data_IF_263425857384
#
_entry.id   IF_263425857384
#
_cell.length_a   1.000
_cell.length_b   1.000
_cell.length_c   1.000
_cell.angle_alpha   90.00
_cell.angle_beta   90.00
_cell.angle_gamma   90.00
#
_symmetry.space_group_name_H-M   'P 1'
#
loop_
_entity.id
_entity.type
_entity.pdbx_description
1 polymer ?
#
# COMPACT_ATOMS: atom_id res chain seq x y z
N UNK A 1 -23.43 -5.63 14.17
CA UNK A 1 -22.20 -5.85 14.96
C UNK A 1 -21.49 -5.36 14.32
N UNK A 2 -21.86 -4.39 12.65
CA UNK A 2 -20.43 -3.55 12.35
C UNK A 2 -20.29 -1.87 12.62
N UNK A 3 -21.13 -1.81 13.50
CA UNK A 3 -21.17 -0.61 13.76
C UNK A 3 -20.46 -0.30 15.14
N UNK A 4 -20.24 -1.41 16.22
CA UNK A 4 -19.34 -1.59 17.42
C UNK A 4 -17.89 -1.43 17.00
N UNK A 5 -17.74 -2.27 15.65
CA UNK A 5 -16.08 -2.21 15.20
C UNK A 5 -15.59 -1.68 14.85
N UNK A 6 -16.43 -0.77 13.73
CA UNK A 6 -16.23 0.98 13.37
C UNK A 6 -15.90 1.65 14.36
N UNK A 7 -16.65 1.90 15.13
CA UNK A 7 -16.86 3.05 16.55
C UNK A 7 -15.38 2.53 17.27
N UNK A 8 -14.97 1.43 17.71
CA UNK A 8 -13.80 0.96 18.23
C UNK A 8 -12.85 1.20 17.56
N UNK A 9 -12.65 1.00 16.04
CA UNK A 9 -11.46 1.39 15.60
C UNK A 9 -11.58 2.25 15.06
N UNK A 10 -12.59 3.70 15.29
CA UNK A 10 -12.25 5.06 15.08
C UNK A 10 -11.99 5.76 16.10
N UNK A 11 -12.16 4.97 17.72
CA UNK A 11 -11.42 5.06 19.00
C UNK A 11 -10.49 4.72 19.29
N UNK A 12 -9.86 3.55 18.42
CA UNK A 12 -8.60 3.12 18.68
C UNK A 12 -7.40 4.17 17.69
N UNK A 13 -7.96 4.76 16.44
CA UNK A 13 -7.35 5.59 15.67
C UNK A 13 -7.50 6.92 16.19
N UNK A 14 -8.40 7.40 16.98
CA UNK A 14 -8.34 8.22 17.65
C UNK A 14 -7.53 8.74 18.84
N UNK A 15 -7.24 7.69 19.56
CA UNK A 15 -6.40 7.25 20.40
C UNK A 15 -5.09 7.20 20.40
N UNK A 16 -4.69 6.28 19.01
CA UNK A 16 -3.59 6.31 18.60
C UNK A 16 -2.76 8.02 17.79
N UNK A 17 -3.69 8.64 17.06
CA UNK A 17 -3.32 9.73 16.67
C UNK A 17 -3.40 10.88 18.03
N UNK A 18 -4.02 10.91 18.99
CA UNK A 18 -3.84 11.28 20.36
C UNK A 18 -2.42 10.93 20.85
N UNK A 19 -1.79 9.77 20.60
CA UNK A 19 -0.49 9.48 21.45
C UNK A 19 0.47 9.97 20.56
N UNK A 20 0.40 9.92 18.99
CA UNK A 20 1.00 10.30 18.20
C UNK A 20 1.44 11.59 18.26
N UNK A 21 0.04 12.53 18.59
CA UNK A 21 0.28 14.08 18.71
C UNK A 21 0.62 14.77 20.08
N UNK A 22 0.74 14.04 21.15
CA UNK A 22 1.28 14.00 22.71
C UNK A 22 2.42 14.14 22.59
N UNK A 23 3.14 12.48 21.91
CA UNK A 23 4.20 12.32 22.21
C UNK A 23 5.36 12.71 21.07
N UNK A 24 4.69 12.55 20.09
CA UNK A 24 6.12 12.48 18.67
C UNK A 24 5.97 14.18 18.50
N UNK A 25 4.79 15.19 18.63
CA UNK A 25 4.96 16.23 18.09
C UNK A 25 4.89 17.35 19.26
N UNK A 26 4.58 16.72 20.70
CA UNK A 26 5.46 17.35 21.86
C UNK A 26 6.70 17.05 22.27
N UNK A 27 7.50 16.18 22.18
CA UNK A 27 8.93 15.93 21.90
C UNK A 27 9.79 16.82 20.83
N UNK A 28 9.26 16.84 19.64
CA UNK A 28 9.44 17.66 18.60
C UNK A 28 9.22 19.23 19.09
N UNK A 29 8.57 19.14 19.68
CA UNK A 29 8.48 20.74 20.35
C UNK A 29 9.27 21.40 21.56
N UNK A 30 9.68 20.59 22.30
CA UNK A 30 10.72 20.67 23.22
C UNK A 30 11.91 20.90 22.35
N UNK A 31 12.48 19.76 21.77
CA UNK A 31 13.47 20.00 20.93
C UNK A 31 13.73 20.99 20.08
N UNK A 32 12.84 21.82 19.57
CA UNK A 32 12.71 23.15 19.03
C UNK A 32 12.49 24.37 20.12
N UNK A 33 12.04 24.20 21.29
CA UNK A 33 12.53 24.57 22.30
C UNK A 33 14.01 25.12 23.01
N UNK A 34 14.90 24.22 22.53
CA UNK A 34 15.74 24.28 23.30
C UNK A 34 17.25 25.46 22.35
N UNK A 35 16.70 26.17 21.48
CA UNK A 35 17.36 26.70 21.41
C UNK A 35 17.50 28.14 21.83
N UNK A 36 17.29 28.58 23.17
CA UNK A 36 18.21 30.19 23.77
C UNK A 36 18.92 29.89 24.95
N UNK A 37 20.09 30.46 24.61
CA UNK A 37 21.45 30.44 25.41
C UNK A 37 21.66 30.80 26.11
N UNK A 38 22.97 31.22 27.26
CA UNK A 38 23.39 29.61 27.95
C UNK A 38 23.93 29.82 29.16
N UNK A 39 24.64 28.85 30.35
CA UNK A 39 25.12 29.21 31.60
C UNK A 39 25.80 27.73 31.86
N UNK A 40 27.10 28.32 31.99
CA UNK A 40 28.44 27.59 32.59
C UNK A 40 27.91 26.06 34.00
N UNK A 41 28.64 25.32 34.78
CA UNK A 41 30.05 24.41 34.67
C UNK A 41 29.67 23.66 35.21
N UNK A 42 31.17 22.83 35.59
CA UNK A 42 31.30 21.84 36.50
C UNK A 42 31.10 20.54 37.08
N UNK A 43 31.98 19.36 36.38
CA UNK A 43 32.41 17.82 37.25
C UNK A 43 31.37 16.81 37.63
N UNK A 44 32.49 15.77 36.92
CA UNK A 44 33.00 14.74 37.45
C UNK A 44 32.20 13.71 38.08
N UNK A 45 32.86 12.28 37.95
CA UNK A 45 32.84 10.87 38.31
C UNK A 45 32.35 9.77 38.96
N UNK A 46 32.41 8.87 38.21
CA UNK A 46 32.25 7.63 38.35
C UNK A 46 30.87 6.63 39.28
N UNK A 47 31.09 5.54 38.75
CA UNK A 47 30.47 4.07 39.14
C UNK A 47 28.59 3.80 39.46
N UNK A 48 28.23 2.58 38.64
CA UNK A 48 27.71 1.53 39.36
C UNK A 48 26.79 2.09 39.95
N UNK A 49 25.16 1.58 39.82
CA UNK A 49 24.15 0.79 40.52
C UNK A 49 22.78 0.91 39.76
N UNK A 50 22.97 -0.53 40.24
CA UNK A 50 21.68 -1.41 39.89
C UNK A 50 20.44 -1.01 40.80
N UNK A 51 19.15 -0.66 40.26
CA UNK A 51 18.38 -0.53 41.38
C UNK A 51 17.13 -0.99 40.48
N UNK A 52 16.76 -2.46 41.44
CA UNK A 52 15.40 -2.71 41.45
C UNK A 52 14.45 -1.97 42.47
N UNK A 53 13.52 -1.58 42.21
CA UNK A 53 11.94 -1.65 43.03
C UNK A 53 10.70 -1.82 42.56
N UNK A 54 9.78 -1.92 43.22
CA UNK A 54 8.45 -2.21 43.18
C UNK A 54 7.68 -1.08 43.12
N UNK A 55 6.35 -1.00 42.39
CA UNK A 55 4.60 -0.20 42.58
C UNK A 55 4.85 0.27 43.42
N UNK A 56 4.02 1.74 43.24
CA UNK A 56 3.06 2.11 43.53
C UNK A 56 2.69 3.94 42.83
N UNK A 57 1.47 3.55 42.11
CA UNK A 57 0.66 5.06 41.64
C UNK A 57 1.21 6.24 40.90
N UNK A 58 0.80 5.88 39.83
CA UNK A 58 0.55 7.50 38.74
C UNK A 58 -0.05 6.54 37.65
N UNK A 59 -1.03 6.81 37.18
CA UNK A 59 -1.61 5.86 35.90
C UNK A 59 -0.84 6.42 34.40
N UNK A 60 0.09 7.12 34.11
CA UNK A 60 0.24 7.34 33.33
C UNK A 60 1.54 7.43 31.88
N UNK A 61 2.49 6.94 33.32
CA UNK A 61 3.88 6.59 33.21
C UNK A 61 4.26 5.18 32.72
N UNK A 62 3.58 4.28 33.39
CA UNK A 62 3.60 2.72 33.18
C UNK A 62 2.96 2.39 31.69
N UNK A 63 1.86 2.89 31.00
CA UNK A 63 1.28 2.64 29.95
C UNK A 63 2.69 3.25 29.17
N UNK A 64 2.89 4.32 28.97
CA UNK A 64 3.86 4.39 28.23
C UNK A 64 5.13 3.96 27.95
N UNK A 65 5.73 3.58 29.12
CA UNK A 65 6.92 2.74 29.10
C UNK A 65 6.36 0.88 28.52
N UNK A 66 5.27 0.75 28.87
CA UNK A 66 4.72 -0.80 28.37
C UNK A 66 4.58 -0.35 26.48
N UNK A 67 4.24 0.72 26.28
CA UNK A 67 3.90 0.72 24.72
C UNK A 67 5.13 1.08 23.64
N UNK A 68 6.13 1.52 24.55
CA UNK A 68 7.71 1.72 23.80
C UNK A 68 8.19 0.45 23.90
N UNK A 69 8.14 -0.21 24.80
CA UNK A 69 8.67 -1.80 24.93
C UNK A 69 8.12 -2.48 23.67
N UNK A 70 7.06 -2.60 23.64
CA UNK A 70 6.14 -3.54 22.50
C UNK A 70 6.22 -2.91 21.46
N UNK A 71 6.39 -1.53 20.97
CA UNK A 71 6.52 -1.17 19.59
C UNK A 71 8.08 -1.20 19.20
N UNK A 72 9.30 -1.51 20.26
CA UNK A 72 10.38 -2.13 19.72
C UNK A 72 10.39 -4.02 19.88
N UNK A 73 9.97 -4.78 20.74
CA UNK A 73 9.29 -5.54 20.31
C UNK A 73 8.65 -6.22 18.70
N UNK A 74 7.97 -5.54 18.58
CA UNK A 74 7.26 -5.76 17.17
C UNK A 74 8.51 -5.28 15.59
N UNK A 75 9.11 -3.94 16.21
CA UNK A 75 10.06 -4.15 15.43
C UNK A 75 11.25 -5.08 15.15
N UNK A 76 11.73 -5.36 16.24
CA UNK A 76 12.27 -6.48 15.67
C UNK A 76 12.05 -8.13 15.36
N UNK A 77 10.77 -7.71 15.56
CA UNK A 77 10.34 -9.55 14.96
C UNK A 77 10.05 -8.87 13.27
N UNK A 78 9.93 -7.87 13.22
CA UNK A 78 9.66 -7.63 11.44
C UNK A 78 11.32 -7.43 10.91
N UNK A 79 12.60 -6.99 11.59
CA UNK A 79 13.73 -6.44 11.49
C UNK A 79 14.20 -8.24 11.59
N UNK A 80 13.69 -9.25 11.83
CA UNK A 80 13.95 -10.41 11.82
C UNK A 80 15.27 -10.97 10.05
N UNK A 81 14.47 -10.20 8.97
CA UNK A 81 15.31 -10.03 7.85
C UNK A 81 16.50 -9.44 7.58
N UNK A 82 17.08 -8.63 8.87
CA UNK A 82 18.05 -7.70 8.48
C UNK A 82 18.67 -7.61 10.03
N UNK A 83 19.75 -8.68 10.63
CA UNK A 83 20.37 -8.96 11.66
C UNK A 83 20.60 -7.67 12.47
N UNK A 84 21.49 -6.56 11.58
CA UNK A 84 22.12 -5.41 12.13
C UNK A 84 21.24 -4.22 12.02
N UNK A 85 19.95 -4.46 12.25
CA UNK A 85 19.35 -3.19 12.40
C UNK A 85 19.33 -2.99 14.43
N UNK A 86 19.90 -2.28 15.17
CA UNK A 86 19.57 -2.07 16.20
C UNK A 86 18.46 -1.27 16.53
N UNK A 87 17.18 -1.52 17.52
CA UNK A 87 16.59 -0.93 17.49
C UNK A 87 16.49 -0.25 19.01
N UNK A 88 16.17 0.88 19.04
CA UNK A 88 17.07 1.51 20.87
C UNK A 88 15.88 2.85 20.97
N UNK A 89 15.17 2.70 19.77
CA UNK A 89 13.94 3.94 20.48
C UNK A 89 13.10 3.60 19.77
N UNK A 90 11.84 4.04 20.33
CA UNK A 90 9.99 3.71 19.72
C UNK A 90 10.08 4.90 18.25
N UNK A 91 10.70 5.73 18.17
CA UNK A 91 10.18 6.55 16.57
C UNK A 91 10.82 5.62 15.50
N UNK A 92 12.33 4.89 16.23
CA UNK A 92 13.17 3.68 14.83
C UNK A 92 11.81 2.91 14.88
N UNK A 93 11.74 2.10 15.99
CA UNK A 93 10.85 0.71 16.07
C UNK A 93 9.55 1.64 14.78
N UNK A 94 8.70 2.30 14.86
CA UNK A 94 7.60 2.87 14.27
C UNK A 94 8.29 3.28 13.52
N UNK A 95 9.20 3.33 12.52
CA UNK A 95 9.55 3.56 11.12
C UNK A 95 10.05 2.31 10.45
N UNK A 96 10.63 1.46 11.20
CA UNK A 96 11.26 -0.40 10.83
C UNK A 96 9.66 -0.73 10.64
N UNK A 97 8.56 -0.34 11.31
CA UNK A 97 7.62 -0.81 11.58
C UNK A 97 7.00 -0.49 10.42
N UNK A 98 6.54 0.54 10.02
CA UNK A 98 5.88 1.50 9.20
C UNK A 98 6.60 1.30 7.72
N UNK A 99 8.24 0.72 7.24
CA UNK A 99 8.66 0.43 6.38
C UNK A 99 8.34 -0.71 5.51
N UNK A 100 8.01 -1.95 6.65
CA UNK A 100 7.34 -3.01 6.41
C UNK A 100 6.00 -3.29 6.42
N UNK A 101 5.88 -2.81 6.77
CA UNK A 101 4.00 -2.50 6.33
C UNK A 101 3.87 -1.77 4.52
N UNK A 102 4.42 -0.76 4.50
CA UNK A 102 5.04 -0.09 3.13
C UNK A 102 5.56 -0.87 1.98
N UNK A 103 6.18 -1.79 2.30
CA UNK A 103 6.83 -2.92 0.93
C UNK A 103 5.80 -3.76 0.91
N UNK A 104 5.14 -4.20 2.15
CA UNK A 104 3.75 -5.45 1.67
C UNK A 104 2.75 -4.99 0.76
N UNK A 105 2.71 -3.46 1.37
CA UNK A 105 1.47 -2.60 0.40
C UNK A 105 1.75 -2.79 -1.04
N UNK A 106 3.20 -1.96 -0.94
CA UNK A 106 4.09 -1.82 -2.61
C UNK A 106 3.94 -3.12 -3.34
N UNK A 107 4.37 -3.89 -2.83
CA UNK A 107 4.40 -5.19 -3.33
C UNK A 107 3.15 -5.54 -3.63
N UNK A 108 1.86 -5.82 -2.90
CA UNK A 108 0.63 -5.98 -3.33
C UNK A 108 0.05 -5.60 -4.59
N UNK A 109 0.30 -4.16 -4.57
CA UNK A 109 -0.07 -3.23 -5.39
C UNK A 109 0.74 -2.82 -6.94
N UNK A 110 1.93 -4.26 -7.16
CA UNK A 110 2.28 -4.12 -7.71
C UNK A 110 1.90 -5.39 -8.29
N UNK A 111 1.22 -6.19 -7.80
CA UNK A 111 0.68 -7.68 -8.09
C UNK A 111 -0.61 -7.20 -9.07
N UNK A 112 -1.25 -6.48 -7.96
CA UNK A 112 -2.60 -6.09 -8.62
C UNK A 112 -2.42 -5.55 -9.79
N UNK A 113 -1.86 -4.03 -9.71
CA UNK A 113 -1.68 -3.58 -10.62
C UNK A 113 -0.83 -4.29 -12.49
N UNK A 114 0.06 -5.09 -11.87
CA UNK A 114 0.14 -6.14 -13.03
C UNK A 114 -0.99 -6.83 -13.47
N UNK A 115 -1.54 -7.16 -12.68
CA UNK A 115 -2.66 -7.96 -13.07
C UNK A 115 -3.99 -7.09 -13.85
N UNK A 116 -4.15 -6.31 -13.45
CA UNK A 116 -4.93 -5.08 -14.63
C UNK A 116 -4.93 -4.99 -15.49
N UNK A 117 -3.29 -4.68 -15.61
CA UNK A 117 -2.59 -4.49 -17.11
C UNK A 117 -2.70 -5.51 -17.65
N UNK A 118 -2.15 -6.64 -17.25
CA UNK A 118 -3.05 -7.87 -18.44
C UNK A 118 -3.57 -8.47 -18.60
N UNK A 119 -4.70 -8.28 -17.77
CA UNK A 119 -6.50 -8.10 -18.00
C UNK A 119 -6.71 -7.41 -19.39
N UNK A 120 -6.07 -5.92 -19.08
CA UNK A 120 -6.46 -5.25 -20.09
C UNK A 120 -5.90 -5.19 -21.42
N UNK A 121 -4.37 -6.15 -21.44
CA UNK A 121 -3.60 -5.69 -22.52
C UNK A 121 -4.90 -6.96 -23.25
N UNK A 122 -5.01 -8.16 -23.08
CA UNK A 122 -6.11 -9.15 -23.34
C UNK A 122 -7.46 -8.83 -23.92
N UNK A 123 -7.88 -8.37 -22.99
CA UNK A 123 -9.27 -7.60 -23.32
C UNK A 123 -9.42 -6.19 -24.28
N UNK A 124 -8.38 -5.14 -24.53
CA UNK A 124 -8.65 -4.10 -25.44
C UNK A 124 -8.38 -4.62 -27.18
N UNK A 125 -8.12 -5.72 -27.38
CA UNK A 125 -8.09 -6.48 -29.16
C UNK A 125 -9.42 -6.57 -29.24
N UNK A 126 -10.66 -7.30 -27.89
CA UNK A 126 -11.98 -7.64 -28.48
C UNK A 126 -13.33 -6.18 -27.98
N UNK A 127 -12.55 -4.98 -27.74
CA UNK A 127 -13.23 -4.11 -27.51
C UNK A 127 -14.18 -3.43 -29.15
N UNK A 128 -15.04 -3.54 -29.40
CA UNK A 128 -15.84 -3.02 -30.13
C UNK A 128 -15.79 -0.78 -30.30
N UNK A 129 -16.75 -0.52 -30.98
CA UNK A 129 -16.50 0.89 -30.87
C UNK A 129 -17.11 1.22 -29.70
N UNK A 130 -18.42 0.88 -29.40
CA UNK A 130 -19.10 1.32 -28.26
C UNK A 130 -18.95 1.08 -26.81
N UNK A 131 -17.58 -0.34 -26.82
CA UNK A 131 -16.98 -0.29 -25.62
C UNK A 131 -15.69 0.26 -25.39
N UNK A 132 -15.08 1.12 -26.33
CA UNK A 132 -14.25 2.29 -26.84
C UNK A 132 -14.50 3.59 -26.20
N UNK A 133 -15.92 3.78 -26.03
CA UNK A 133 -17.11 4.79 -26.01
C UNK A 133 -17.12 5.16 -24.62
N UNK A 134 -17.47 3.52 -23.80
CA UNK A 134 -17.99 3.48 -22.48
C UNK A 134 -16.52 3.57 -21.89
N UNK A 135 -15.79 2.70 -22.17
CA UNK A 135 -14.43 2.50 -21.37
C UNK A 135 -13.95 4.67 -21.26
N UNK A 136 -13.55 5.21 -22.46
CA UNK A 136 -13.32 6.19 -22.26
C UNK A 136 -14.54 7.38 -21.12
N UNK A 137 -15.71 7.04 -21.61
CA UNK A 137 -16.90 7.95 -20.48
C UNK A 137 -16.55 7.57 -19.06
N UNK A 138 -16.87 6.13 -18.71
CA UNK A 138 -17.10 5.45 -17.56
C UNK A 138 -15.86 5.26 -16.86
N UNK A 139 -15.09 4.55 -17.66
CA UNK A 139 -13.69 4.53 -16.76
C UNK A 139 -13.91 2.82 -16.99
N UNK A 140 -12.57 1.69 -16.63
CA UNK A 140 -12.52 1.02 -16.38
C UNK A 140 -13.01 0.52 -15.23
N UNK A 141 -13.96 -0.89 -15.17
CA UNK A 141 -14.60 -1.17 -13.97
C UNK A 141 -13.81 -2.83 -13.70
N UNK A 142 -12.72 -2.16 -12.53
CA UNK A 142 -11.81 -4.14 -12.41
C UNK A 142 -12.57 -4.53 -11.09
N UNK A 143 -13.00 -5.73 -11.63
CA UNK A 143 -13.58 -6.47 -10.71
C UNK A 143 -12.56 -7.85 -10.12
N UNK A 144 -12.63 -7.93 -8.77
CA UNK A 144 -11.33 -8.51 -8.21
C UNK A 144 -12.01 -9.71 -7.41
N UNK A 145 -11.67 -10.92 -7.56
CA UNK A 145 -12.17 -12.03 -6.66
C UNK A 145 -11.10 -12.90 -5.83
N UNK A 146 -11.52 -12.97 -4.51
CA UNK A 146 -11.11 -13.07 -3.52
C UNK A 146 -11.37 -14.86 -3.05
N UNK A 147 -10.41 -16.04 -3.36
CA UNK A 147 -10.93 -17.45 -2.73
C UNK A 147 -9.83 -17.71 -1.46
N UNK A 148 -10.27 -17.09 -0.82
CA UNK A 148 -9.49 -17.17 0.54
C UNK A 148 -10.09 -17.42 1.62
N UNK A 149 -9.07 -18.40 2.71
CA UNK A 149 -10.25 -18.52 3.77
C UNK A 149 -9.65 -17.00 4.86
N UNK A 150 -10.69 -17.05 5.91
CA UNK A 150 -10.49 -15.87 6.22
C UNK A 150 -9.69 -16.30 8.22
N UNK A 151 -8.60 -16.43 8.06
CA UNK A 151 -8.01 -17.33 9.14
C UNK A 151 -6.63 -17.20 9.26
N UNK A 152 -6.00 -17.22 10.43
CA UNK A 152 -4.77 -17.38 10.76
C UNK A 152 -4.09 -16.25 9.98
N UNK A 153 -2.64 -16.44 8.92
CA UNK A 153 -2.29 -15.50 8.12
C UNK A 153 -2.68 -15.04 7.03
N UNK A 154 -3.78 -15.74 6.52
CA UNK A 154 -4.61 -15.52 5.47
C UNK A 154 -4.89 -14.05 5.78
N UNK A 155 -5.71 -13.67 6.96
CA UNK A 155 -6.28 -12.54 7.44
C UNK A 155 -5.46 -11.39 6.81
N UNK A 156 -3.92 -11.27 7.15
CA UNK A 156 -2.64 -10.37 6.82
C UNK A 156 -2.54 -10.09 5.40
N UNK A 157 -3.24 -11.09 4.50
CA UNK A 157 -2.96 -11.53 3.00
C UNK A 157 -4.17 -10.22 2.40
N UNK A 158 -5.52 -10.60 3.27
CA UNK A 158 -6.63 -10.11 2.75
C UNK A 158 -6.70 -8.55 2.96
N UNK A 159 -5.87 -7.75 4.31
CA UNK A 159 -5.41 -6.60 4.11
C UNK A 159 -4.53 -5.69 3.59
N UNK A 160 -3.25 -6.72 2.92
CA UNK A 160 -2.42 -6.36 1.95
C UNK A 160 -3.18 -5.77 0.88
N UNK A 161 -3.80 -6.86 0.40
CA UNK A 161 -4.90 -6.96 -1.17
C UNK A 161 -5.85 -6.09 -1.19
N UNK A 162 -6.85 -5.90 -0.05
CA UNK A 162 -7.36 -4.71 0.63
C UNK A 162 -7.32 -3.55 -0.18
N UNK A 163 -5.87 -3.45 0.85
CA UNK A 163 -5.34 -1.33 0.07
C UNK A 163 -4.74 -1.74 -0.74
N UNK A 164 -4.12 -2.36 -1.32
CA UNK A 164 -4.10 -3.03 -2.97
C UNK A 164 -4.72 -2.22 -4.07
N UNK A 165 -6.22 -3.41 -3.56
CA UNK A 165 -6.82 -2.89 -4.86
C UNK A 165 -7.55 -1.41 -4.75
N UNK A 166 -7.65 -1.00 -3.04
CA UNK A 166 -8.60 0.32 -3.33
C UNK A 166 -7.75 0.81 -3.89
N UNK A 167 -6.28 1.24 -3.77
CA UNK A 167 -5.03 2.25 -4.39
C UNK A 167 -4.79 2.58 -5.91
N UNK A 168 -5.83 0.66 -6.63
CA UNK A 168 -6.01 0.89 -8.11
C UNK A 168 -6.35 1.97 -8.21
N UNK A 169 -8.09 2.79 -7.59
CA UNK A 169 -8.78 3.70 -8.10
C UNK A 169 -7.93 5.39 -7.91
N UNK A 170 -6.48 5.32 -7.39
CA UNK A 170 -5.75 6.67 -7.84
C UNK A 170 -4.63 6.83 -9.12
N UNK A 171 -4.99 5.23 -9.73
CA UNK A 171 -3.87 4.93 -10.89
C UNK A 171 -4.85 5.21 -12.27
N UNK A 172 -4.34 5.98 -13.00
CA UNK A 172 -4.70 6.15 -14.41
C UNK A 172 -3.64 5.43 -15.70
N UNK A 173 -4.90 5.04 -16.15
CA UNK A 173 -4.38 3.70 -17.28
C UNK A 173 -4.31 4.93 -18.22
N UNK A 174 -3.41 4.71 -19.49
CA UNK A 174 -3.14 5.35 -20.49
C UNK A 174 -2.94 4.14 -21.30
N UNK A 175 -3.91 4.14 -22.30
CA UNK A 175 -4.07 3.43 -23.48
C UNK A 175 -3.21 4.39 -24.82
N UNK A 176 -2.24 3.64 -25.21
CA UNK A 176 -1.68 4.52 -26.51
C UNK A 176 -1.32 2.90 -27.85
N UNK A 177 -1.63 3.48 -28.80
CA UNK A 177 -1.17 2.58 -30.31
C UNK A 177 0.16 2.10 -30.11
N UNK A 178 0.44 1.01 -30.33
CA UNK A 178 1.47 0.28 -31.08
C UNK A 178 2.39 0.95 -31.65
N UNK A 179 3.33 1.68 -31.81
CA UNK A 179 4.15 2.55 -33.04
C UNK A 179 4.64 1.30 -33.96
N UNK A 180 4.49 0.02 -33.58
CA UNK A 180 4.77 -0.80 -34.97
C UNK A 180 3.81 -0.86 -36.14
N UNK A 181 2.82 0.21 -36.54
CA UNK A 181 2.32 0.23 -37.89
C UNK A 181 3.05 0.70 -38.91
N UNK A 182 4.40 0.61 -39.55
CA UNK A 182 5.29 1.29 -40.48
C UNK A 182 5.73 0.42 -41.27
N UNK A 183 6.81 -0.68 -40.63
CA UNK A 183 7.88 -1.76 -41.11
C UNK A 183 7.71 -3.08 -40.82
N UNK A 184 7.25 -3.85 -41.19
CA UNK A 184 7.01 -5.12 -41.62
C UNK A 184 6.17 -5.64 -42.64
N UNK A 185 6.41 -5.23 -43.91
CA UNK A 185 6.04 -5.65 -45.07
C UNK A 185 7.39 -6.47 -45.22
N UNK A 186 7.69 -7.97 -45.23
CA UNK A 186 8.59 -8.58 -45.84
C UNK A 186 9.28 -9.45 -44.67
N UNK A 187 9.13 -10.48 -43.95
CA UNK A 187 9.76 -11.71 -43.92
C UNK A 187 9.42 -12.36 -42.53
N UNK A 188 8.96 -11.64 -41.73
CA UNK A 188 8.75 -13.01 -40.62
C UNK A 188 7.04 -12.65 -39.81
N UNK A 189 6.35 -14.12 -40.18
CA UNK A 189 5.30 -14.13 -39.46
C UNK A 189 5.07 -15.15 -38.63
N UNK A 190 5.89 -14.26 -37.69
CA UNK A 190 5.48 -15.04 -36.31
C UNK A 190 5.99 -13.84 -34.96
N UNK A 191 5.87 -12.77 -35.55
CA UNK A 191 6.10 -11.67 -34.13
C UNK A 191 4.36 -11.45 -33.85
N UNK A 192 4.28 -12.19 -32.80
CA UNK A 192 2.82 -11.27 -32.20
C UNK A 192 3.26 -10.21 -31.54
N UNK A 193 1.81 -9.10 -31.18
CA UNK A 193 1.56 -7.92 -30.63
C UNK A 193 2.25 -8.69 -28.61
N UNK A 194 3.43 -7.73 -28.19
CA UNK A 194 3.76 -7.85 -27.00
C UNK A 194 3.71 -6.50 -26.90
N UNK A 195 2.41 -6.27 -25.72
CA UNK A 195 2.12 -5.25 -24.32
C UNK A 195 3.33 -4.97 -23.95
N UNK A 196 3.42 -3.80 -23.61
CA UNK A 196 4.43 -3.38 -22.85
C UNK A 196 3.59 -2.31 -22.28
N UNK A 197 3.91 -2.27 -21.14
CA UNK A 197 3.33 -1.17 -20.04
C UNK A 197 5.06 -0.58 -18.78
N UNK A 198 4.17 0.37 -18.93
CA UNK A 198 5.22 1.94 -18.10
C UNK A 198 4.94 2.71 -16.99
N UNK A 199 5.67 3.11 -16.36
CA UNK A 199 5.17 4.33 -15.38
C UNK A 199 5.61 5.13 -16.29
N UNK A 200 4.09 6.40 -16.75
CA UNK A 200 4.67 7.48 -16.96
C UNK A 200 4.91 8.52 -15.99
N UNK A 201 4.00 8.48 -14.91
CA UNK A 201 4.79 9.95 -13.91
C UNK A 201 4.06 8.84 -12.62
N UNK A 202 3.95 9.82 -11.62
CA UNK A 202 3.07 9.27 -10.24
C UNK A 202 1.74 9.15 -10.73
N UNK A 203 1.39 7.84 -10.06
CA UNK A 203 -0.20 6.84 -10.74
C UNK A 203 -0.40 6.56 -11.72
N UNK A 204 0.30 7.61 -12.84
CA UNK A 204 0.08 7.07 -14.08
C UNK A 204 0.96 6.01 -15.20
N UNK A 205 0.13 5.16 -15.52
CA UNK A 205 0.82 3.38 -16.07
C UNK A 205 0.24 4.09 -17.68
N UNK A 206 1.06 4.02 -18.74
CA UNK A 206 1.27 3.88 -19.72
C UNK A 206 1.15 2.21 -20.40
N UNK A 207 -0.33 1.69 -21.10
CA UNK A 207 -0.16 0.27 -21.94
C UNK A 207 -0.21 0.32 -23.18
N UNK A 208 0.89 -0.14 -23.92
CA UNK A 208 0.45 -0.44 -25.57
C UNK A 208 -0.63 -1.08 -25.75
N UNK A 209 -0.93 -0.99 -26.81
CA UNK A 209 -2.71 -1.96 -27.26
C UNK A 209 -1.82 -1.83 -28.72
N UNK A 210 -2.50 -2.85 -29.61
CA UNK A 210 -2.07 -3.72 -30.75
C UNK A 210 -2.81 -2.19 -32.11
N UNK A 211 -2.56 -1.91 -32.85
CA UNK A 211 -2.63 -1.15 -34.06
C UNK A 211 -4.33 -1.42 -34.37
N UNK A 212 -4.28 -2.72 -34.70
CA UNK A 212 -5.80 -3.33 -34.82
C UNK A 212 -7.25 -3.40 -33.98
N UNK A 213 -6.69 -2.93 -32.91
CA UNK A 213 -7.10 -2.70 -31.88
C UNK A 213 -7.62 -1.44 -31.98
N UNK A 214 -6.96 -0.64 -31.93
CA UNK A 214 -6.70 1.18 -31.75
C UNK A 214 -7.91 1.66 -32.97
N UNK A 215 -7.78 1.11 -34.11
CA UNK A 215 -8.45 1.34 -35.52
C UNK A 215 -9.71 1.16 -35.05
N UNK A 216 -10.47 0.58 -34.35
CA UNK A 216 -11.46 0.35 -33.90
C UNK A 216 -12.30 1.27 -32.64
N UNK A 217 -11.26 1.90 -32.07
CA UNK A 217 -11.69 3.11 -31.73
C UNK A 217 -12.44 4.87 -32.35
N UNK A 218 -13.26 5.34 -31.52
CA UNK A 218 -13.66 6.52 -31.85
C UNK A 218 -12.52 7.73 -32.63
N UNK A 219 -12.89 8.19 -33.80
CA UNK A 219 -11.98 9.22 -34.07
C UNK A 219 -11.65 10.42 -33.84
N UNK A 220 -12.03 10.78 -32.21
CA UNK A 220 -11.59 11.61 -31.61
C UNK A 220 -10.77 11.19 -30.54
N UNK A 221 -11.14 10.03 -30.32
CA UNK A 221 -10.00 9.19 -29.45
C UNK A 221 -8.26 9.22 -30.62
N UNK A 222 -8.90 8.25 -31.87
CA UNK A 222 -7.59 8.32 -32.69
C UNK A 222 -6.65 9.53 -32.75
N UNK A 223 -7.73 10.60 -33.00
CA UNK A 223 -6.88 11.88 -33.22
C UNK A 223 -6.04 12.54 -32.35
N UNK A 224 -6.84 12.00 -30.90
CA UNK A 224 -5.66 12.25 -29.47
C UNK A 224 -4.11 11.07 -29.34
N UNK A 225 -4.79 9.99 -30.13
CA UNK A 225 -3.14 9.37 -30.09
C UNK A 225 -3.10 8.63 -28.42
N UNK A 226 -3.65 9.50 -27.55
CA UNK A 226 -4.16 8.15 -26.50
C UNK A 226 -5.45 8.56 -25.50
N UNK A 227 -5.40 7.61 -24.72
CA UNK A 227 -6.49 7.31 -24.02
C UNK A 227 -6.32 7.43 -22.73
N UNK A 228 -6.94 8.17 -21.51
CA UNK A 228 -6.57 8.47 -19.88
C UNK A 228 -8.10 7.30 -19.38
N UNK A 229 -7.97 6.01 -18.97
CA UNK A 229 -9.16 5.26 -18.10
C UNK A 229 -8.87 5.62 -16.78
N UNK A 230 -10.12 5.80 -15.87
CA UNK A 230 -10.05 5.72 -15.07
C UNK A 230 -10.49 4.59 -14.02
N UNK A 231 -9.43 4.11 -12.97
CA UNK A 231 -10.20 2.37 -12.65
C UNK A 231 -10.95 2.59 -11.36
N UNK A 232 -11.88 1.68 -11.57
CA UNK A 232 -12.81 1.44 -10.39
C UNK A 232 -12.93 0.33 -10.09
N UNK A 233 -12.04 0.04 -9.19
CA UNK A 233 -11.43 -1.41 -8.45
C UNK A 233 -13.01 -1.78 -7.71
N UNK A 234 -13.53 -2.84 -8.04
CA UNK A 234 -14.27 -3.27 -6.77
C UNK A 234 -13.82 -4.94 -6.54
N UNK A 235 -13.86 -4.91 -5.37
CA UNK A 235 -13.19 -6.25 -4.64
C UNK A 235 -14.64 -7.29 -3.80
N UNK A 236 -14.80 -8.80 -4.07
CA UNK A 236 -15.44 -9.61 -3.97
C UNK A 236 -14.78 -10.91 -3.04
N UNK A 237 -15.03 -10.71 -1.87
CA UNK A 237 -14.11 -11.55 -1.22
C UNK A 237 -15.54 -13.42 -0.98
N UNK A 238 -15.06 -14.62 -1.04
CA UNK A 238 -15.88 -15.86 -1.01
C UNK A 238 -14.79 -16.73 -0.08
N UNK A 239 -15.33 -16.93 1.58
CA UNK A 239 -14.43 -17.47 2.47
C UNK A 239 -14.87 -19.26 2.01
N UNK A 240 -13.69 -19.80 1.35
CA UNK A 240 -13.82 -21.62 1.52
C UNK A 240 -13.86 -21.82 2.35
N UNK A 241 -13.23 -22.21 3.45
CA UNK A 241 -13.25 -22.82 4.56
C UNK A 241 -13.78 -22.45 5.94
N UNK A 242 -14.84 -21.85 6.03
CA UNK A 242 -15.55 -21.36 7.52
C UNK A 242 -15.11 -22.79 8.55
N UNK A 243 -15.54 -24.02 7.98
CA UNK A 243 -15.60 -25.46 9.23
C UNK A 243 -13.95 -24.75 9.99
N UNK A 244 -12.35 -24.63 9.61
CA UNK A 244 -11.68 -24.31 9.84
C UNK A 244 -11.57 -23.18 10.73
N UNK A 245 -12.38 -21.90 10.46
CA UNK A 245 -12.31 -20.62 11.52
C UNK A 245 -13.15 -21.65 12.86
N UNK A 246 -14.25 -22.75 12.99
CA UNK A 246 -14.54 -22.83 14.02
C UNK A 246 -13.82 -24.12 14.80
N UNK A 247 -13.10 -24.51 14.11
CA UNK A 247 -12.12 -25.76 14.91
C UNK A 247 -11.38 -25.73 15.85
N UNK A 248 -10.61 -24.42 15.64
CA UNK A 248 -9.30 -23.97 16.43
C UNK A 248 -10.24 -22.74 18.13
N UNK A 249 -11.31 -22.97 18.17
CA UNK A 249 -11.78 -22.30 19.26
C UNK A 249 -12.05 -23.69 20.69
#
# INVERSE_FOLDING_TARGET
MGTRLIHCLDKLWDEAAELLWTNVFTELMTLFRSDQIPGETVTNSSAATTISLATTGTTTTTASTTASVFLITQAERVACSNPALNVDNPLQALSVIYDAFSYRYHACLCQALTTLLTALSVAVPSWNRTRWEQMTVCGLLAQFEGLISCFGNEMGMIEDWAWAVDRLSNIRIILRPSTESSKDSVGRADRGFCPKARLAGLNECELTVPWSAWTGAPSEIQARGRVKLRVHPVAFLVGINEQQSIAEK
#
